data_IF_514089787820
#
_entry.id   IF_514089787820
#
_cell.length_a   1.000
_cell.length_b   1.000
_cell.length_c   1.000
_cell.angle_alpha   90.00
_cell.angle_beta   90.00
_cell.angle_gamma   90.00
#
_symmetry.space_group_name_H-M   'P 1'
#
loop_
_entity.id
_entity.type
_entity.pdbx_description
1 polymer ?
#
# COMPACT_ATOMS: atom_id res chain seq x y z
N UNK A 1 -8.90 10.61 -23.85
CA UNK A 1 -9.30 9.44 -23.09
C UNK A 1 -8.14 8.92 -22.81
N UNK A 2 -7.01 9.28 -22.51
CA UNK A 2 -5.48 8.60 -21.68
C UNK A 2 -5.56 9.05 -20.79
N UNK A 3 -5.89 9.88 -19.81
CA UNK A 3 -5.89 10.14 -18.51
C UNK A 3 -6.66 8.91 -17.81
N UNK A 4 -8.10 8.80 -17.99
CA UNK A 4 -9.12 7.77 -17.55
C UNK A 4 -8.22 6.30 -17.45
N UNK A 5 -7.31 5.85 -18.26
CA UNK A 5 -6.72 4.40 -17.64
C UNK A 5 -5.70 4.67 -17.49
N UNK A 6 -4.78 5.62 -17.34
CA UNK A 6 -3.72 5.49 -16.33
C UNK A 6 -3.84 5.76 -14.50
N UNK A 7 -4.79 6.09 -14.65
CA UNK A 7 -5.04 6.20 -12.99
C UNK A 7 -5.28 4.66 -12.51
N UNK A 8 -6.23 3.99 -12.69
CA UNK A 8 -6.52 2.70 -12.60
C UNK A 8 -5.45 1.25 -12.70
N UNK A 9 -4.79 1.93 -13.87
CA UNK A 9 -3.39 1.16 -13.98
C UNK A 9 -2.41 1.54 -12.41
N UNK A 10 -2.49 2.53 -12.27
CA UNK A 10 -0.85 3.60 -11.68
C UNK A 10 -1.55 3.14 -10.09
N UNK A 11 -2.89 2.91 -9.69
CA UNK A 11 -3.06 2.62 -8.50
C UNK A 11 -3.44 1.33 -8.24
N UNK A 12 -3.41 0.04 -8.99
CA UNK A 12 -3.66 -1.50 -9.35
C UNK A 12 -2.08 -1.94 -8.81
N UNK A 13 -0.76 -0.96 -9.64
CA UNK A 13 0.42 -1.37 -9.47
C UNK A 13 0.73 -1.02 -8.15
N UNK A 14 0.50 0.14 -7.62
CA UNK A 14 0.23 0.89 -6.38
C UNK A 14 0.20 -0.39 -5.09
N UNK A 15 -0.91 -0.34 -5.41
CA UNK A 15 -1.75 -1.80 -4.34
C UNK A 15 -0.78 -3.08 -4.86
N UNK A 16 -0.31 -3.55 -5.86
CA UNK A 16 0.29 -5.18 -5.73
C UNK A 16 1.61 -4.55 -4.98
N UNK A 17 2.40 -3.62 -4.92
CA UNK A 17 4.30 -3.28 -4.70
C UNK A 17 3.67 -2.81 -3.17
N UNK A 18 2.67 -2.32 -2.69
CA UNK A 18 2.44 -2.65 -1.25
C UNK A 18 1.94 -3.65 -0.77
N UNK A 19 1.17 -4.61 -1.53
CA UNK A 19 0.71 -6.01 -0.70
C UNK A 19 1.92 -7.14 -0.89
N UNK A 20 2.96 -6.77 -1.96
CA UNK A 20 4.10 -7.39 -1.63
C UNK A 20 4.98 -7.01 -0.40
N UNK A 21 5.26 -5.79 -0.56
CA UNK A 21 6.04 -5.75 0.36
C UNK A 21 5.66 -5.80 2.11
N UNK A 22 4.25 -5.86 2.26
CA UNK A 22 3.42 -6.22 3.51
C UNK A 22 3.89 -7.48 4.00
N UNK A 23 3.06 -8.52 2.71
CA UNK A 23 3.72 -10.10 2.89
C UNK A 23 5.12 -10.55 3.02
N UNK A 24 6.36 -9.90 2.39
CA UNK A 24 7.15 -9.87 2.34
C UNK A 24 7.66 -9.71 3.90
N UNK A 25 7.57 -8.25 4.11
CA UNK A 25 7.72 -8.21 5.10
C UNK A 25 7.32 -8.96 6.89
N UNK A 26 6.00 -9.59 6.76
CA UNK A 26 5.45 -10.87 7.52
C UNK A 26 5.97 -12.01 7.60
N UNK A 27 6.66 -12.29 6.00
CA UNK A 27 7.33 -13.86 5.88
C UNK A 27 8.80 -13.06 7.01
N UNK A 28 9.59 -12.15 6.62
CA UNK A 28 10.66 -11.88 7.50
C UNK A 28 10.55 -11.59 8.63
N UNK A 29 9.63 -11.00 8.80
CA UNK A 29 9.02 -10.44 10.47
C UNK A 29 9.64 -8.92 10.76
N UNK A 30 10.27 -8.61 9.79
CA UNK A 30 10.59 -7.09 9.71
C UNK A 30 10.43 -6.43 8.65
N UNK A 31 9.22 -5.04 8.61
CA UNK A 31 8.40 -4.63 7.94
C UNK A 31 9.37 -2.87 7.77
N UNK A 32 9.74 -2.83 6.53
CA UNK A 32 10.06 -1.10 6.26
C UNK A 32 9.34 -0.49 5.25
N UNK A 33 9.27 0.96 5.53
CA UNK A 33 8.77 1.80 4.96
C UNK A 33 9.41 2.03 3.64
N UNK A 34 8.56 2.01 2.33
CA UNK A 34 9.43 1.90 1.41
C UNK A 34 9.67 3.21 0.88
N UNK A 35 9.63 4.67 1.55
CA UNK A 35 9.76 6.11 1.42
C UNK A 35 11.04 6.61 1.93
N UNK A 36 12.38 6.89 0.97
CA UNK A 36 13.47 7.32 1.38
C UNK A 36 13.64 8.29 2.59
N UNK A 37 12.48 9.56 2.25
CA UNK A 37 12.73 10.64 3.29
C UNK A 37 11.95 10.38 4.47
N UNK A 38 11.07 8.76 4.54
CA UNK A 38 10.94 8.53 6.46
C UNK A 38 11.60 6.95 6.53
N UNK A 39 12.48 7.06 7.72
CA UNK A 39 13.41 5.81 7.87
C UNK A 39 12.18 4.89 9.28
N UNK A 40 10.88 4.32 8.84
CA UNK A 40 10.13 4.16 9.69
C UNK A 40 10.48 2.05 9.20
N UNK A 41 11.02 1.55 10.46
CA UNK A 41 11.09 0.04 10.35
C UNK A 41 10.89 -0.38 11.77
N UNK A 42 9.94 -1.65 11.79
CA UNK A 42 9.55 -2.10 12.63
C UNK A 42 10.16 -3.52 12.29
N UNK A 43 10.41 -4.42 13.54
CA UNK A 43 10.66 -5.75 13.65
C UNK A 43 9.96 -6.41 14.68
N UNK A 44 9.32 -7.99 14.80
CA UNK A 44 8.05 -8.15 15.21
C UNK A 44 8.10 -8.82 16.14
N UNK A 45 9.79 -9.38 16.44
CA UNK A 45 10.10 -9.86 17.82
C UNK A 45 10.98 -8.44 18.79
N UNK A 46 11.42 -7.69 17.84
CA UNK A 46 11.80 -6.80 18.70
C UNK A 46 11.53 -5.46 19.13
N UNK A 47 10.41 -5.30 18.80
CA UNK A 47 9.73 -4.13 18.25
C UNK A 47 8.32 -4.02 17.74
N UNK A 48 7.26 -5.04 18.61
CA UNK A 48 6.39 -5.50 17.99
C UNK A 48 5.31 -4.48 17.62
N UNK A 49 4.96 -3.21 18.02
CA UNK A 49 4.16 -2.30 18.20
C UNK A 49 4.47 -1.54 16.97
N UNK A 50 5.99 -1.20 16.29
CA UNK A 50 6.23 -0.71 15.35
C UNK A 50 6.14 -1.26 14.46
N UNK A 51 6.41 -2.75 13.89
CA UNK A 51 5.58 -3.52 13.25
C UNK A 51 4.27 -3.86 12.94
N UNK A 52 3.32 -3.68 13.99
CA UNK A 52 1.73 -3.79 13.77
C UNK A 52 1.96 -2.15 13.23
N UNK A 53 2.12 -0.97 13.74
CA UNK A 53 1.68 0.13 13.38
C UNK A 53 2.40 0.27 11.67
N UNK A 54 3.24 -0.15 11.32
CA UNK A 54 3.61 -0.34 10.03
C UNK A 54 2.80 -1.13 9.44
N UNK A 55 2.53 -2.44 9.60
CA UNK A 55 1.99 -2.96 8.66
C UNK A 55 0.05 -2.60 8.62
N UNK A 56 -0.39 -2.19 9.53
CA UNK A 56 -1.66 -1.07 9.53
C UNK A 56 -1.71 0.06 8.82
N UNK A 57 -0.90 1.06 8.69
CA UNK A 57 -0.48 2.15 7.84
C UNK A 57 -0.57 1.69 6.27
N UNK A 58 0.89 0.29 6.15
CA UNK A 58 0.49 -0.23 4.82
C UNK A 58 -0.88 -0.74 4.59
N UNK A 59 -1.56 -1.53 4.76
CA UNK A 59 -2.87 -2.02 4.89
C UNK A 59 -3.81 -0.90 4.74
N UNK A 60 -4.17 0.10 5.08
CA UNK A 60 -4.63 1.29 4.84
C UNK A 60 -4.44 1.65 3.64
N UNK A 61 -3.19 1.80 3.23
CA UNK A 61 -3.12 2.38 1.94
C UNK A 61 -3.00 1.67 0.69
N UNK A 62 -3.05 -0.02 1.07
CA UNK A 62 -3.67 -0.53 -0.02
C UNK A 62 -4.52 -0.94 -0.32
N UNK A 63 -6.01 -0.62 0.81
CA UNK A 63 -7.50 -0.35 1.01
C UNK A 63 -7.80 1.02 -0.08
N UNK A 64 -7.18 1.83 0.29
CA UNK A 64 -7.25 3.17 -0.22
C UNK A 64 -7.28 2.73 -1.93
N UNK A 65 -6.22 2.56 -2.01
CA UNK A 65 -5.64 2.14 -3.35
C UNK A 65 -6.66 1.15 -3.84
N UNK A 66 -7.10 0.14 -3.65
CA UNK A 66 -8.09 -0.63 -3.87
C UNK A 66 -9.47 -0.05 -4.26
N UNK A 67 -9.83 0.87 -3.42
CA UNK A 67 -11.00 1.38 -3.49
C UNK A 67 -11.08 2.49 -4.25
N UNK A 68 -9.97 3.49 -4.86
CA UNK A 68 -9.62 4.10 -5.38
C UNK A 68 -9.54 3.63 -7.41
N UNK A 69 -9.21 2.44 -7.20
CA UNK A 69 -9.07 1.81 -8.74
C UNK A 69 -10.59 1.47 -8.32
N UNK A 70 -11.53 1.10 -7.81
CA UNK A 70 -12.98 0.64 -8.15
C UNK A 70 -13.75 1.92 -8.22
N UNK A 71 -13.29 3.04 -7.71
CA UNK A 71 -14.39 4.35 -8.14
C UNK A 71 -14.01 5.07 -9.68
N UNK A 72 -12.54 4.75 -9.74
CA UNK A 72 -12.35 4.94 -11.36
C UNK A 72 -12.61 4.70 -11.97
N UNK A 73 -13.02 2.69 -12.12
CA UNK A 73 -14.18 2.02 -12.91
C UNK A 73 -15.14 2.06 -12.66
N UNK A 74 -15.78 2.43 -11.51
CA UNK A 74 -17.17 2.62 -11.83
C UNK A 74 -17.77 3.66 -12.16
N UNK A 75 -17.23 4.86 -11.90
CA UNK A 75 -17.47 6.07 -12.04
C UNK A 75 -16.21 7.11 -12.63
N UNK A 76 -15.67 6.39 -14.23
CA UNK A 76 -14.93 7.46 -15.04
C UNK A 76 -14.95 8.64 -15.25
N UNK A 77 -16.10 9.22 -14.72
CA UNK A 77 -16.36 10.85 -15.34
C UNK A 77 -16.64 11.98 -13.76
N UNK A 78 -16.18 10.74 -13.05
CA UNK A 78 -16.81 11.62 -11.50
C UNK A 78 -18.14 10.83 -10.78
N UNK A 79 -18.34 11.42 -9.47
CA UNK A 79 -20.18 11.23 -9.16
C UNK A 79 -20.51 12.14 -9.06
#
# INVERSE_FOLDING_TARGET
>A
MSEAIYGPIATAIGAAIFGWLLLSGFKSGRLEWPYYAITLSGRRADQPSRFWVLAFAMGLLILMLIIGTIAQIAWPNGL
#
